data_IF_391486049315
#
_entry.id   IF_391486049315
#
_cell.length_a   1.000
_cell.length_b   1.000
_cell.length_c   1.000
_cell.angle_alpha   90.00
_cell.angle_beta   90.00
_cell.angle_gamma   90.00
#
_symmetry.space_group_name_H-M   'P 1'
#
loop_
_entity.id
_entity.type
_entity.pdbx_description
1 polymer ?
#
# COMPACT_ATOMS: atom_id res chain seq x y z
N UNK A 1 9.95 -7.62 21.24
CA UNK A 1 11.19 -7.35 20.87
C UNK A 1 10.93 -6.13 20.67
N UNK A 2 12.10 -5.66 21.39
CA UNK A 2 12.36 -4.05 21.31
C UNK A 2 13.65 -4.01 20.25
N UNK A 3 13.79 -2.95 19.25
CA UNK A 3 15.04 -2.46 18.36
C UNK A 3 15.38 -1.30 19.63
N UNK A 4 16.96 -1.79 20.00
CA UNK A 4 17.42 -0.57 20.47
C UNK A 4 18.04 0.39 19.30
N UNK A 5 18.70 1.64 19.84
CA UNK A 5 19.25 2.32 18.22
C UNK A 5 20.00 2.17 17.70
N UNK A 6 21.33 1.11 18.62
CA UNK A 6 22.39 0.50 17.32
C UNK A 6 21.77 -1.15 16.89
N UNK A 7 20.57 -1.43 17.72
CA UNK A 7 20.33 -2.65 16.87
C UNK A 7 20.25 -2.10 15.33
N UNK A 8 18.73 -0.56 15.27
CA UNK A 8 18.12 -0.58 14.02
C UNK A 8 19.40 -0.37 12.79
N UNK A 9 20.66 0.61 13.24
CA UNK A 9 21.87 0.18 12.17
C UNK A 9 22.58 -1.11 11.63
N UNK A 10 21.88 -1.86 12.11
CA UNK A 10 22.65 -3.70 11.92
C UNK A 10 21.53 -4.13 10.67
N UNK A 11 20.24 -3.52 11.45
CA UNK A 11 18.82 -4.31 10.20
C UNK A 11 19.33 -4.92 8.72
N UNK A 12 18.84 -6.09 8.12
CA UNK A 12 19.26 -6.22 7.01
C UNK A 12 18.35 -5.75 5.97
N UNK A 13 18.10 -4.48 5.87
CA UNK A 13 16.67 -3.69 5.39
C UNK A 13 17.62 -2.29 5.14
N UNK A 14 16.69 -1.47 4.06
CA UNK A 14 17.17 0.12 4.53
C UNK A 14 16.06 0.35 5.02
N UNK A 15 15.88 1.03 6.48
CA UNK A 15 15.11 1.03 7.61
C UNK A 15 15.37 1.93 7.97
N UNK A 16 14.65 3.31 8.30
CA UNK A 16 14.75 3.85 9.41
C UNK A 16 13.79 3.79 10.78
N UNK A 17 14.09 3.88 12.12
CA UNK A 17 13.01 3.88 13.17
C UNK A 17 12.33 5.75 13.48
N UNK A 18 11.34 6.04 12.79
CA UNK A 18 11.19 7.40 13.57
C UNK A 18 10.37 7.47 14.54
N UNK A 19 10.03 8.82 14.87
CA UNK A 19 9.05 9.08 15.89
C UNK A 19 7.91 10.18 15.48
N UNK A 20 6.91 10.45 14.93
CA UNK A 20 6.72 11.19 13.89
C UNK A 20 7.21 11.25 12.66
N UNK A 21 8.00 12.58 12.10
CA UNK A 21 8.70 12.74 11.39
C UNK A 21 10.15 12.90 11.59
N UNK A 22 10.38 12.39 12.73
CA UNK A 22 12.00 12.61 13.31
C UNK A 22 12.69 11.06 12.93
N UNK A 23 13.52 11.44 12.05
CA UNK A 23 14.70 9.68 11.98
C UNK A 23 15.83 9.83 12.85
N UNK A 24 14.85 8.62 14.01
CA UNK A 24 15.67 8.59 15.68
C UNK A 24 17.14 7.71 15.30
N UNK A 25 16.63 6.78 14.60
CA UNK A 25 18.17 6.02 13.85
C UNK A 25 17.68 4.97 13.02
N UNK A 26 18.65 4.92 11.31
CA UNK A 26 18.60 4.18 10.32
C UNK A 26 19.61 3.42 10.31
N UNK A 27 19.27 2.29 8.96
CA UNK A 27 20.55 1.79 8.17
C UNK A 27 20.82 2.39 7.19
N UNK A 28 22.56 2.23 6.94
CA UNK A 28 23.50 2.86 5.78
C UNK A 28 22.54 3.02 4.18
N UNK A 29 21.83 2.02 4.61
CA UNK A 29 21.21 1.98 3.02
C UNK A 29 19.87 2.95 2.96
N UNK A 30 19.62 3.20 4.01
CA UNK A 30 17.89 4.36 4.30
C UNK A 30 18.35 5.41 3.31
N UNK A 31 17.08 5.61 2.39
CA UNK A 31 16.98 6.65 1.91
C UNK A 31 14.93 7.09 2.06
N UNK A 32 14.60 8.39 2.26
CA UNK A 32 13.80 8.93 2.50
C UNK A 32 12.34 7.79 2.07
N UNK A 33 11.25 7.74 2.45
CA UNK A 33 10.48 7.07 2.15
C UNK A 33 10.00 7.36 0.69
N UNK A 34 9.42 6.26 0.37
CA UNK A 34 8.64 6.32 -1.00
C UNK A 34 7.64 5.15 -1.64
N UNK A 35 6.75 5.85 -2.56
CA UNK A 35 5.95 4.21 -2.82
C UNK A 35 6.58 2.87 -2.79
N UNK A 36 6.05 2.30 -1.88
CA UNK A 36 6.63 0.78 -2.23
C UNK A 36 7.32 0.60 -0.51
N UNK A 37 7.56 1.56 0.21
CA UNK A 37 8.15 1.96 2.14
C UNK A 37 6.45 0.71 2.83
N UNK A 38 7.25 0.43 3.69
CA UNK A 38 6.24 -0.27 4.35
C UNK A 38 6.49 0.00 5.77
N UNK A 39 5.59 0.84 6.61
CA UNK A 39 5.06 1.16 7.95
C UNK A 39 5.39 0.23 8.93
N UNK A 40 5.72 -0.45 9.86
CA UNK A 40 5.54 -0.69 11.34
C UNK A 40 5.19 -0.12 12.24
N UNK A 41 4.35 -0.06 13.02
CA UNK A 41 4.46 0.45 14.13
C UNK A 41 4.92 -0.14 15.36
N UNK A 42 6.14 0.23 16.24
CA UNK A 42 6.45 -0.72 17.80
C UNK A 42 6.78 0.80 18.54
N UNK A 43 5.80 0.22 19.55
CA UNK A 43 5.32 1.60 20.72
C UNK A 43 4.95 2.84 20.26
N UNK A 44 5.94 3.55 20.42
CA UNK A 44 5.74 5.06 20.17
C UNK A 44 6.21 5.18 19.22
N UNK A 45 7.21 4.66 18.19
CA UNK A 45 7.91 4.69 17.00
C UNK A 45 7.16 3.77 15.69
N UNK A 46 8.01 4.39 14.95
CA UNK A 46 7.38 3.77 13.37
C UNK A 46 9.03 3.32 12.73
N UNK A 47 9.14 1.54 12.64
CA UNK A 47 10.16 1.31 11.74
C UNK A 47 9.44 0.90 10.31
N UNK A 48 10.03 2.03 9.72
CA UNK A 48 9.89 2.32 7.97
C UNK A 48 10.73 1.71 7.29
N UNK A 49 10.81 0.35 6.25
CA UNK A 49 11.79 -0.10 5.88
C UNK A 49 10.99 0.15 4.11
N UNK A 50 11.93 0.58 3.99
CA UNK A 50 12.37 1.24 2.20
C UNK A 50 12.28 0.16 1.24
N UNK A 51 11.24 -0.54 0.27
CA UNK A 51 11.93 -1.01 -0.86
C UNK A 51 13.06 -0.37 -1.70
N UNK A 52 13.88 -1.48 -2.05
CA UNK A 52 15.43 -1.53 -2.60
C UNK A 52 15.33 -0.48 -4.16
N UNK A 53 14.24 -0.20 -4.54
CA UNK A 53 13.74 0.09 -5.66
C UNK A 53 14.05 1.27 -5.74
N UNK A 54 14.84 2.07 -6.96
CA UNK A 54 15.32 3.83 -7.65
C UNK A 54 13.78 4.26 -7.77
N UNK A 55 12.80 4.30 -6.92
CA UNK A 55 11.94 5.07 -6.36
C UNK A 55 12.03 6.75 -7.48
N UNK A 56 11.30 6.75 -8.23
CA UNK A 56 11.12 8.34 -9.25
C UNK A 56 11.17 9.14 -7.63
N UNK A 57 11.92 10.61 -7.97
CA UNK A 57 11.75 11.39 -6.81
C UNK A 57 10.23 11.88 -7.19
N UNK A 58 9.63 11.97 -7.87
CA UNK A 58 8.28 12.62 -8.37
C UNK A 58 7.13 11.47 -7.72
N UNK A 59 7.25 10.29 -6.89
CA UNK A 59 6.40 9.84 -6.81
C UNK A 59 5.50 10.21 -5.69
N UNK A 60 6.42 10.84 -4.54
CA UNK A 60 5.65 11.37 -3.46
C UNK A 60 5.31 12.42 -3.59
N UNK A 61 5.90 13.62 -4.46
CA UNK A 61 4.72 14.52 -4.84
C UNK A 61 3.76 14.18 -5.49
N UNK A 62 3.61 13.44 -5.97
CA UNK A 62 2.27 13.24 -6.98
C UNK A 62 1.02 12.13 -6.39
N UNK A 63 1.95 11.37 -5.40
CA UNK A 63 1.05 10.56 -4.44
C UNK A 63 0.68 11.94 -3.80
N UNK A 64 1.08 12.77 -2.81
CA UNK A 64 0.36 13.96 -1.95
C UNK A 64 -0.31 14.79 -2.81
N UNK A 65 -0.03 15.07 -3.51
CA UNK A 65 -0.65 15.76 -4.55
C UNK A 65 -2.39 15.25 -5.00
N UNK A 66 -2.34 13.97 -5.05
CA UNK A 66 -3.51 12.92 -5.24
C UNK A 66 -4.31 12.96 -4.33
N UNK A 67 -3.54 12.72 -2.89
CA UNK A 67 -4.03 12.70 -1.83
C UNK A 67 -5.03 13.77 -1.31
N UNK A 68 -4.35 14.93 -1.79
CA UNK A 68 -4.84 16.54 -1.48
C UNK A 68 -6.24 16.20 -2.56
N UNK A 69 -6.17 16.23 -3.80
CA UNK A 69 -7.48 15.98 -4.84
C UNK A 69 -8.04 15.19 -4.31
N UNK A 70 -7.88 14.02 -3.64
CA UNK A 70 -8.97 12.95 -2.57
C UNK A 70 -9.57 13.45 -1.59
N UNK A 71 -8.86 14.02 -0.43
CA UNK A 71 -9.55 14.48 0.32
C UNK A 71 -10.73 15.99 0.06
N UNK A 72 -9.99 16.80 -0.61
CA UNK A 72 -10.58 17.72 -1.22
C UNK A 72 -12.33 17.59 -1.87
N UNK A 73 -12.42 16.36 -2.65
CA UNK A 73 -13.43 15.70 -2.87
C UNK A 73 -14.57 15.08 -2.21
N UNK A 74 -13.38 14.12 -0.87
CA UNK A 74 -14.74 13.73 -0.13
C UNK A 74 -15.30 14.73 0.98
N UNK A 75 -14.56 16.20 0.65
CA UNK A 75 -15.69 17.00 1.82
C UNK A 75 -16.45 17.64 1.06
N UNK A 76 -16.97 17.07 -0.30
CA UNK A 76 -18.34 17.64 -0.96
C UNK A 76 -19.10 16.25 -0.95
N UNK A 77 -18.31 15.23 -0.64
CA UNK A 77 -19.61 14.22 -1.40
C UNK A 77 -20.93 13.90 0.27
N UNK A 78 -21.67 12.96 -0.58
CA UNK A 78 -22.55 12.28 0.87
C UNK A 78 -21.86 11.65 1.41
N UNK A 79 -22.13 11.22 2.92
CA UNK A 79 -21.19 10.69 3.94
C UNK A 79 -20.86 9.16 3.83
N UNK A 80 -22.23 8.91 3.27
CA UNK A 80 -21.70 6.96 2.81
C UNK A 80 -20.13 7.09 1.57
N UNK A 81 -19.97 7.83 0.51
CA UNK A 81 -19.36 8.39 -0.18
C UNK A 81 -18.10 8.51 0.22
N UNK A 82 -18.26 9.49 0.87
CA UNK A 82 -16.91 10.26 1.44
C UNK A 82 -16.11 9.40 2.18
N UNK A 83 -16.43 8.06 2.96
CA UNK A 83 -16.01 7.51 4.11
C UNK A 83 -15.40 6.11 3.17
N UNK A 84 -15.69 5.88 2.13
CA UNK A 84 -15.32 4.76 0.68
C UNK A 84 -14.20 5.57 -0.06
N UNK A 85 -14.16 7.13 -0.36
CA UNK A 85 -13.26 7.96 -0.50
C UNK A 85 -12.23 7.87 0.01
N UNK A 86 -12.22 7.66 1.36
CA UNK A 86 -11.63 8.01 2.78
C UNK A 86 -10.33 6.63 2.53
N UNK A 87 -11.30 5.52 2.59
CA UNK A 87 -10.36 4.45 2.72
C UNK A 87 -9.69 4.41 1.56
N UNK A 88 -10.02 4.80 -0.12
CA UNK A 88 -8.95 4.54 -0.41
C UNK A 88 -7.95 5.67 -0.59
N UNK A 89 -7.89 6.51 -0.17
CA UNK A 89 -6.70 7.30 0.46
C UNK A 89 -5.86 7.11 1.33
N UNK A 90 -6.67 5.80 2.70
CA UNK A 90 -5.58 5.68 3.20
C UNK A 90 -5.07 4.45 2.88
N UNK A 91 -5.25 3.53 1.67
CA UNK A 91 -5.03 2.58 1.46
C UNK A 91 -3.76 3.27 0.35
N UNK A 92 -3.49 4.41 -0.38
CA UNK A 92 -2.64 4.84 -0.92
C UNK A 92 -1.59 5.33 0.01
N UNK A 93 -1.85 5.84 1.29
CA UNK A 93 -1.19 6.43 1.93
C UNK A 93 -0.04 5.05 2.60
N UNK A 94 -1.06 4.14 2.99
CA UNK A 94 -0.05 2.87 3.47
C UNK A 94 1.08 2.63 2.19
N UNK A 95 0.60 2.16 0.95
CA UNK A 95 1.32 1.88 -0.06
C UNK A 95 2.69 3.35 -0.60
N UNK A 96 2.17 4.19 0.04
CA UNK A 96 2.98 5.55 -0.43
C UNK A 96 4.27 5.54 1.25
N UNK A 97 4.04 4.22 1.64
CA UNK A 97 4.97 4.50 2.98
C UNK A 97 4.68 5.70 3.92
N UNK A 98 3.70 6.48 3.64
CA UNK A 98 3.09 7.71 4.52
C UNK A 98 2.68 7.17 5.69
N UNK A 99 2.29 8.40 6.61
CA UNK A 99 1.79 8.38 7.74
C UNK A 99 0.41 8.24 7.57
N UNK A 100 -0.29 7.45 8.41
CA UNK A 100 -1.52 6.15 8.34
C UNK A 100 -2.78 7.02 8.84
N UNK A 101 -2.98 8.26 9.28
CA UNK A 101 -3.92 9.01 9.79
C UNK A 101 -3.88 9.56 11.09
N UNK A 102 -5.28 10.32 11.47
CA UNK A 102 -5.31 10.61 12.83
C UNK A 102 -6.10 8.96 13.99
N UNK A 103 -6.17 9.65 14.61
CA UNK A 103 -6.11 8.32 15.82
C UNK A 103 -8.30 9.00 15.88
N UNK A 104 -8.94 7.87 15.68
CA UNK A 104 -10.08 7.92 16.04
C UNK A 104 -11.11 6.98 16.64
N UNK A 105 -12.37 6.67 16.40
CA UNK A 105 -12.96 6.04 17.50
C UNK A 105 -13.08 4.28 16.87
N UNK A 106 -13.35 3.67 17.25
CA UNK A 106 -14.33 1.87 16.93
C UNK A 106 -15.24 1.85 16.30
N UNK A 107 -16.34 2.93 16.34
CA UNK A 107 -17.52 3.52 15.60
C UNK A 107 -17.23 3.72 14.17
N UNK A 108 -15.97 4.70 14.24
CA UNK A 108 -16.14 5.05 12.51
C UNK A 108 -15.15 4.10 11.63
N UNK A 109 -14.19 2.80 12.61
CA UNK A 109 -14.20 1.56 11.87
C UNK A 109 -15.18 0.92 11.31
N UNK A 110 -15.96 0.48 12.21
CA UNK A 110 -17.45 -0.02 11.52
C UNK A 110 -18.25 0.80 10.66
N UNK A 111 -18.70 2.02 10.59
CA UNK A 111 -19.09 2.82 9.90
C UNK A 111 -18.73 3.03 8.55
N UNK A 112 -16.85 2.76 8.65
CA UNK A 112 -16.19 2.83 7.34
C UNK A 112 -16.36 1.37 6.61
N UNK A 113 -16.04 0.52 7.42
CA UNK A 113 -16.14 -1.21 7.34
C UNK A 113 -17.64 -1.50 6.72
N UNK A 114 -18.81 -0.60 7.27
CA UNK A 114 -20.16 -1.06 6.19
C UNK A 114 -20.30 -0.60 5.16
N UNK A 115 -19.56 0.47 4.97
CA UNK A 115 -19.71 1.53 3.19
C UNK A 115 -18.77 0.70 3.10
N UNK A 116 -17.65 0.24 2.81
CA UNK A 116 -16.47 -0.38 2.20
C UNK A 116 -17.09 -2.08 1.53
N UNK A 117 -17.45 -2.69 2.51
CA UNK A 117 -18.35 -4.26 2.70
C UNK A 117 -19.30 -3.80 1.25
N UNK A 118 -20.70 -2.89 1.51
CA UNK A 118 -21.64 -2.43 0.95
C UNK A 118 -21.39 -2.31 -0.64
N UNK A 119 -19.66 -1.80 -0.75
CA UNK A 119 -19.35 -1.24 -2.38
C UNK A 119 -18.92 -2.66 -3.24
N UNK A 120 -18.58 -3.08 -1.94
CA UNK A 120 -17.53 -4.68 -3.17
C UNK A 120 -18.10 -5.84 -2.86
N UNK A 121 -18.96 -6.09 -2.19
CA UNK A 121 -19.73 -7.41 -1.85
C UNK A 121 -21.43 -7.42 -1.89
N UNK A 122 -21.57 -8.43 -2.48
CA UNK A 122 -23.58 -8.16 -1.70
C UNK A 122 -23.78 -9.16 -0.80
N UNK A 123 -23.17 -9.08 0.45
CA UNK A 123 -23.11 -9.18 1.62
C UNK A 123 -23.95 -8.84 2.25
N UNK A 124 -25.00 -9.30 3.28
CA UNK A 124 -25.51 -8.81 4.67
C UNK A 124 -24.83 -8.01 5.33
N UNK A 125 -24.86 -7.01 5.37
CA UNK A 125 -23.99 -6.66 6.91
C UNK A 125 -25.13 -6.50 8.22
N UNK A 126 -24.23 -6.80 9.16
CA UNK A 126 -24.76 -6.49 11.00
C UNK A 126 -23.85 -6.09 11.55
N UNK A 127 -24.31 -5.10 12.81
CA UNK A 127 -23.24 -4.91 13.51
C UNK A 127 -23.88 -4.91 14.75
N UNK A 128 -23.28 -5.65 15.82
CA UNK A 128 -23.91 -6.20 16.86
C UNK A 128 -22.26 -5.91 18.05
N UNK A 129 -22.86 -5.81 19.07
CA UNK A 129 -21.71 -5.41 20.26
C UNK A 129 -20.73 -4.24 20.25
N UNK A 130 -20.58 -3.16 20.25
CA UNK A 130 -19.79 -1.93 20.32
C UNK A 130 -19.48 -1.34 21.10
N UNK A 131 -18.00 -1.64 21.89
CA UNK A 131 -17.55 -0.85 22.78
C UNK A 131 -16.74 0.42 22.52
N UNK A 132 -16.42 1.22 23.01
CA UNK A 132 -16.16 2.35 22.84
C UNK A 132 -14.55 2.37 22.82
N UNK A 133 -13.85 2.42 22.08
CA UNK A 133 -12.42 2.56 22.13
C UNK A 133 -11.44 3.55 21.27
N UNK A 134 -10.17 4.06 21.41
CA UNK A 134 -9.49 4.66 20.32
C UNK A 134 -8.87 4.15 19.31
N UNK A 135 -8.81 4.14 18.23
CA UNK A 135 -8.15 3.12 17.23
C UNK A 135 -7.27 4.36 16.29
N UNK A 136 -6.18 3.62 16.20
CA UNK A 136 -5.17 4.84 15.04
C UNK A 136 -5.64 4.06 14.00
N UNK A 137 -6.05 5.73 13.11
CA UNK A 137 -6.68 4.89 11.46
C UNK A 137 -7.88 4.44 11.52
N UNK A 138 -9.10 5.22 11.77
CA UNK A 138 -10.37 3.94 11.65
C UNK A 138 -9.87 3.37 10.03
N UNK A 139 -10.15 4.59 9.37
CA UNK A 139 -10.33 4.38 8.11
C UNK A 139 -9.24 2.70 7.28
N UNK A 140 -8.47 2.86 7.76
CA UNK A 140 -7.10 1.24 7.51
C UNK A 140 -7.61 0.75 8.37
N UNK A 141 -7.97 0.54 9.67
CA UNK A 141 -8.43 -0.90 10.43
C UNK A 141 -9.77 -1.12 9.62
N UNK A 142 -10.50 -0.51 9.14
CA UNK A 142 -12.71 -0.75 8.09
C UNK A 142 -11.38 -1.41 6.73
N UNK A 143 -10.09 -1.03 6.11
CA UNK A 143 -9.50 -1.69 4.77
C UNK A 143 -9.64 -3.45 4.96
N UNK A 144 -9.15 -3.86 7.14
CA UNK A 144 -8.69 -4.93 7.17
C UNK A 144 -10.37 -5.16 6.74
N UNK A 145 -11.18 -4.83 7.76
CA UNK A 145 -12.82 -5.47 7.87
C UNK A 145 -13.27 -5.98 6.48
N UNK A 146 -13.12 -4.96 5.82
CA UNK A 146 -13.53 -4.61 4.31
C UNK A 146 -12.86 -6.07 3.86
N UNK A 147 -11.09 -6.30 3.98
CA UNK A 147 -10.90 -7.64 3.23
C UNK A 147 -11.20 -8.84 3.99
N UNK A 148 -11.60 -8.71 4.67
CA UNK A 148 -12.25 -10.06 5.82
C UNK A 148 -13.24 -10.37 5.34
N UNK A 149 -14.01 -9.69 4.83
CA UNK A 149 -15.67 -9.57 4.45
C UNK A 149 -15.60 -10.31 3.37
N UNK A 150 -14.68 -9.29 2.29
CA UNK A 150 -14.17 -9.84 0.89
C UNK A 150 -13.74 -11.64 0.57
N UNK A 151 -13.08 -12.14 1.56
CA UNK A 151 -12.64 -13.27 2.01
C UNK A 151 -13.48 -14.45 1.72
N UNK A 152 -14.49 -13.99 3.29
CA UNK A 152 -15.76 -14.76 3.36
C UNK A 152 -16.54 -15.18 2.66
N UNK A 153 -16.94 -13.62 1.74
CA UNK A 153 -18.05 -14.10 0.38
C UNK A 153 -17.27 -15.44 -0.76
N UNK A 154 -15.55 -14.66 -1.31
CA UNK A 154 -14.95 -14.84 -2.22
C UNK A 154 -14.83 -16.67 -2.07
N UNK A 155 -14.16 -16.56 -0.70
CA UNK A 155 -13.94 -18.11 -0.39
C UNK A 155 -14.65 -19.20 0.61
N UNK A 156 -15.57 -18.70 1.14
CA UNK A 156 -16.49 -19.44 2.07
C UNK A 156 -17.51 -19.20 1.92
N UNK A 157 -18.31 -17.78 0.58
CA UNK A 157 -19.54 -17.85 0.03
C UNK A 157 -20.44 -17.96 1.22
N UNK A 158 -20.20 -16.88 2.22
CA UNK A 158 -21.13 -15.88 3.11
C UNK A 158 -22.11 -15.27 2.71
N UNK A 159 -23.49 -15.50 2.95
CA UNK A 159 -24.32 -14.28 2.03
C UNK A 159 -24.64 -13.05 3.27
N UNK A 160 -23.98 -13.06 4.61
CA UNK A 160 -24.24 -12.13 5.69
C UNK A 160 -22.58 -12.00 6.35
N UNK A 161 -22.38 -11.24 7.05
CA UNK A 161 -21.10 -11.53 8.15
C UNK A 161 -22.05 -9.62 8.87
N UNK A 162 -21.33 -10.38 10.44
CA UNK A 162 -21.62 -9.96 11.50
C UNK A 162 -20.47 -9.25 12.30
N UNK A 163 -20.65 -8.07 11.82
CA UNK A 163 -19.10 -6.91 12.94
C UNK A 163 -19.73 -6.97 14.40
N UNK A 164 -18.66 -6.59 14.91
CA UNK A 164 -18.40 -6.45 16.55
C UNK A 164 -17.09 -5.55 16.94
N UNK A 165 -17.11 -5.35 18.12
CA UNK A 165 -15.93 -4.41 18.48
C UNK A 165 -15.64 -4.46 19.95
N UNK A 166 -14.99 -4.69 20.31
CA UNK A 166 -14.55 -5.19 22.30
C UNK A 166 -13.55 -5.32 21.89
N UNK A 167 -13.05 -5.02 23.92
CA UNK A 167 -11.74 -4.77 24.32
C UNK A 167 -10.36 -4.74 23.18
N UNK A 168 -10.21 -3.84 22.27
CA UNK A 168 -9.51 -3.67 21.08
C UNK A 168 -9.35 -4.55 19.75
N UNK A 169 -10.74 -4.98 19.29
CA UNK A 169 -10.90 -6.14 18.72
C UNK A 169 -11.83 -6.12 18.38
N UNK A 170 -11.80 -5.82 16.59
CA UNK A 170 -12.71 -6.22 15.85
C UNK A 170 -13.00 -7.63 14.94
N UNK A 171 -13.89 -8.31 15.45
CA UNK A 171 -14.35 -9.43 14.18
C UNK A 171 -15.82 -9.09 13.48
N UNK A 172 -15.01 -10.23 12.27
CA UNK A 172 -15.74 -10.21 11.14
C UNK A 172 -16.19 -12.07 11.49
N UNK A 173 -17.69 -11.77 11.57
CA UNK A 173 -18.14 -13.29 11.57
C UNK A 173 -18.97 -13.80 10.90
N UNK A 174 -18.89 -15.14 10.18
CA UNK A 174 -20.24 -15.47 9.31
C UNK A 174 -20.77 -16.87 9.69
N UNK A 175 -21.52 -17.36 9.30
CA UNK A 175 -21.86 -18.86 9.11
C UNK A 175 -20.95 -19.63 8.40
N UNK A 176 -20.45 -20.71 9.08
CA UNK A 176 -19.58 -21.68 8.80
C UNK A 176 -20.17 -22.52 7.93
N UNK A 177 -19.52 -22.73 7.18
CA UNK A 177 -19.76 -24.79 6.85
C UNK A 177 -18.62 -25.64 6.56
N UNK A 178 -19.13 -26.46 7.73
CA UNK A 178 -17.94 -28.16 8.04
C UNK A 178 -17.01 -28.17 6.90
N UNK A 179 -16.70 -27.62 5.68
CA UNK A 179 -16.07 -28.54 4.83
C UNK A 179 -14.94 -27.13 3.96
N UNK A 180 -14.06 -26.72 5.14
CA UNK A 180 -13.05 -25.75 4.49
C UNK A 180 -11.42 -26.42 4.56
N UNK A 181 -10.84 -27.00 3.77
CA UNK A 181 -9.65 -27.41 4.00
C UNK A 181 -8.77 -26.36 4.70
N UNK A 182 -7.22 -26.64 5.21
CA UNK A 182 -6.86 -25.80 5.61
C UNK A 182 -6.20 -24.40 5.31
N UNK A 183 -6.24 -23.02 5.85
CA UNK A 183 -5.91 -21.98 5.39
C UNK A 183 -4.45 -21.68 5.39
N UNK A 184 -3.65 -21.86 4.44
CA UNK A 184 -2.04 -21.40 4.87
C UNK A 184 -2.22 -19.83 5.04
N UNK A 185 -1.73 -19.24 5.70
CA UNK A 185 -1.16 -17.83 5.80
C UNK A 185 -0.01 -17.14 6.14
N UNK A 186 0.71 -16.96 5.16
CA UNK A 186 2.20 -16.50 5.09
C UNK A 186 2.26 -14.91 4.25
N UNK A 187 3.35 -14.42 5.50
CA UNK A 187 3.80 -12.66 4.66
C UNK A 187 4.11 -12.80 3.12
N UNK A 188 4.52 -13.99 2.82
CA UNK A 188 4.95 -14.02 1.27
C UNK A 188 3.41 -14.38 0.34
N UNK A 189 3.81 -13.73 -0.78
CA UNK A 189 2.79 -14.04 -1.56
C UNK A 189 2.66 -15.77 -1.99
N UNK A 190 3.47 -16.28 -2.71
CA UNK A 190 3.93 -17.48 -2.61
C UNK A 190 3.46 -19.26 -2.10
N UNK A 191 3.66 -18.24 -0.65
CA UNK A 191 3.04 -19.45 0.87
C UNK A 191 2.03 -19.10 0.90
N UNK A 192 0.72 -18.59 0.18
CA UNK A 192 -0.54 -18.42 0.66
C UNK A 192 -1.02 -19.61 -0.03
N UNK A 193 -2.10 -19.95 0.58
CA UNK A 193 -3.14 -20.89 0.15
C UNK A 193 -4.76 -20.51 0.71
N UNK A 194 -4.98 -19.53 -0.20
CA UNK A 194 -7.01 -19.54 -0.27
C UNK A 194 -7.26 -18.47 -0.12
N UNK A 195 -6.74 -17.64 1.05
CA UNK A 195 -6.95 -16.14 1.38
C UNK A 195 -6.12 -15.22 1.28
N UNK A 196 -6.41 -14.14 1.04
CA UNK A 196 -6.32 -13.01 0.46
C UNK A 196 -5.17 -11.91 1.49
N UNK A 197 -4.42 -12.62 2.30
CA UNK A 197 -4.01 -11.93 3.05
C UNK A 197 -2.74 -10.54 3.20
N UNK A 198 -2.39 -10.38 2.17
CA UNK A 198 -1.33 -9.71 2.00
C UNK A 198 -1.43 -7.97 2.38
N UNK A 199 -2.39 -7.38 1.66
CA UNK A 199 -3.27 -6.70 2.08
C UNK A 199 -3.59 -5.97 3.34
N UNK A 200 -4.63 -6.95 4.25
CA UNK A 200 -4.70 -6.54 5.54
C UNK A 200 -3.64 -6.84 6.27
N UNK A 201 -2.87 -7.80 6.54
CA UNK A 201 -1.58 -7.54 7.30
C UNK A 201 -1.21 -6.26 6.96
N UNK A 202 -0.27 -5.83 5.78
CA UNK A 202 -0.11 -4.15 5.60
C UNK A 202 -0.85 -3.33 6.26
N UNK A 203 -2.07 -3.04 6.19
CA UNK A 203 -2.80 -2.37 6.90
C UNK A 203 -2.65 -2.44 8.24
N UNK A 204 -2.66 -3.55 8.79
CA UNK A 204 -2.20 -3.81 10.50
C UNK A 204 -1.07 -3.57 10.61
N UNK A 205 -0.31 -3.77 10.07
CA UNK A 205 1.09 -3.22 10.97
C UNK A 205 1.38 -2.08 10.77
N UNK A 206 1.04 -1.19 9.66
CA UNK A 206 0.68 0.06 9.39
C UNK A 206 0.26 1.04 10.61
N UNK A 207 -1.13 0.45 11.22
CA UNK A 207 -1.45 0.59 12.61
C UNK A 207 -1.32 -0.14 14.20
N UNK A 208 -0.17 -0.93 13.85
CA UNK A 208 0.35 -1.77 14.82
C UNK A 208 -0.70 -2.60 15.74
N UNK A 209 -1.53 -3.31 14.65
CA UNK A 209 -2.48 -4.24 14.66
C UNK A 209 -2.33 -5.90 14.33
N UNK A 210 -2.94 -6.70 14.89
CA UNK A 210 -2.27 -8.16 13.98
C UNK A 210 -3.57 -8.41 13.53
N UNK A 211 -3.71 -9.22 12.80
CA UNK A 211 -4.99 -10.05 11.84
C UNK A 211 -4.94 -11.77 12.42
N UNK A 212 -5.69 -12.24 13.01
CA UNK A 212 -5.81 -13.95 12.73
C UNK A 212 -6.40 -14.76 12.06
N UNK A 213 -6.24 -15.51 11.42
CA UNK A 213 -6.96 -16.11 10.28
C UNK A 213 -8.63 -16.59 10.93
N UNK A 214 -9.35 -16.98 10.05
CA UNK A 214 -10.44 -17.48 10.72
C UNK A 214 -10.46 -18.50 11.58
N UNK A 215 -10.90 -18.40 12.48
CA UNK A 215 -11.45 -19.71 13.45
C UNK A 215 -12.62 -19.86 13.76
N UNK A 216 -13.48 -21.51 13.67
CA UNK A 216 -14.52 -22.06 14.25
C UNK A 216 -14.88 -22.24 14.97
N UNK A 217 -15.87 -21.78 15.64
CA UNK A 217 -16.61 -22.01 17.03
C UNK A 217 -17.29 -22.85 17.85
N UNK A 218 -17.73 -23.18 18.78
CA UNK A 218 -18.69 -23.95 18.95
C UNK A 218 -20.12 -23.86 18.44
N UNK A 219 -20.84 -22.68 18.49
CA UNK A 219 -21.86 -22.40 17.64
C UNK A 219 -22.12 -22.35 15.64
N UNK A 220 -20.77 -23.09 15.57
CA UNK A 220 -21.00 -22.94 13.67
C UNK A 220 -20.12 -21.84 12.81
N UNK A 221 -19.96 -20.44 13.82
CA UNK A 221 -19.53 -19.47 13.04
C UNK A 221 -18.17 -19.56 13.15
N UNK A 222 -17.93 -19.03 11.54
CA UNK A 222 -16.57 -18.90 11.80
C UNK A 222 -15.86 -17.26 11.74
N UNK A 223 -15.16 -17.34 12.47
CA UNK A 223 -14.72 -15.25 12.37
C UNK A 223 -12.97 -15.04 12.48
N UNK A 224 -13.05 -14.03 11.84
CA UNK A 224 -11.42 -13.71 11.67
C UNK A 224 -11.69 -12.38 12.64
N UNK A 225 -10.39 -12.11 12.86
CA UNK A 225 -10.20 -11.01 13.90
C UNK A 225 -9.02 -10.29 13.22
N UNK A 226 -9.26 -8.74 13.63
CA UNK A 226 -8.36 -7.48 13.96
C UNK A 226 -8.30 -7.33 15.10
N UNK A 227 -7.19 -7.25 16.14
CA UNK A 227 -6.69 -6.89 17.08
C UNK A 227 -5.97 -5.75 16.94
N UNK A 228 -6.29 -4.62 17.62
CA UNK A 228 -5.08 -3.12 17.69
C UNK A 228 -4.57 -2.91 18.90
N UNK A 229 -4.07 -1.65 18.64
CA UNK A 229 -3.18 -0.99 19.97
C UNK A 229 -1.85 -1.84 20.95
N UNK A 230 -1.79 -3.48 20.30
CA UNK A 230 -0.66 -3.82 20.69
C UNK A 230 0.79 -3.20 20.35
N UNK A 231 0.78 -2.22 19.29
CA UNK A 231 1.98 -1.71 18.95
C UNK A 231 3.26 -2.50 19.14
N UNK A 232 3.21 -3.53 18.53
CA UNK A 232 4.38 -4.62 18.44
C UNK A 232 5.02 -4.78 17.10
N UNK A 233 6.22 -4.78 16.96
CA UNK A 233 7.28 -4.81 15.76
C UNK A 233 6.93 -6.20 15.01
N UNK A 234 6.22 -5.81 13.68
CA UNK A 234 5.13 -7.07 13.24
C UNK A 234 6.15 -7.35 12.23
N UNK A 235 7.47 -6.82 11.62
CA UNK A 235 8.10 -7.32 10.95
C UNK A 235 9.02 -8.80 11.41
N UNK A 236 8.48 -9.58 10.61
CA UNK A 236 9.36 -11.09 10.80
C UNK A 236 11.28 -10.63 10.86
N UNK A 237 11.76 -11.25 12.17
CA UNK A 237 12.87 -10.72 12.17
C UNK A 237 13.68 -11.34 13.45
N UNK A 238 14.61 -11.59 13.21
CA UNK A 238 15.50 -12.30 14.37
C UNK A 238 16.96 -12.14 14.43
N UNK A 239 18.08 -12.27 15.49
CA UNK A 239 19.20 -12.33 15.70
C UNK A 239 19.63 -13.44 16.10
N UNK A 240 20.32 -13.75 14.80
CA UNK A 240 21.16 -15.56 15.42
C UNK A 240 22.41 -15.14 15.69
N UNK A 241 22.90 -16.01 16.84
CA UNK A 241 24.44 -16.26 17.14
C UNK A 241 25.14 -17.44 17.44
N UNK A 242 26.03 -17.85 17.67
CA UNK A 242 26.67 -18.49 18.61
C UNK A 242 27.92 -19.30 17.16
N UNK A 243 29.09 -20.10 17.93
CA UNK A 243 29.82 -20.57 17.25
C UNK A 243 29.95 -22.45 16.83
N UNK A 244 29.55 -22.68 17.60
CA UNK A 244 28.79 -24.45 17.06
C UNK A 244 28.21 -25.02 17.20
N UNK A 245 26.60 -24.27 17.27
CA UNK A 245 25.36 -24.48 17.20
C UNK A 245 25.03 -23.32 16.67
N UNK A 246 24.36 -22.62 15.71
CA UNK A 246 23.64 -21.71 15.49
C UNK A 246 22.09 -21.57 16.11
N UNK A 247 22.18 -20.21 17.21
CA UNK A 247 20.79 -20.34 17.93
C UNK A 247 20.05 -18.92 17.41
N UNK A 248 18.66 -19.03 17.65
CA UNK A 248 17.93 -17.75 17.67
C UNK A 248 17.98 -16.90 19.06
N UNK A 249 18.98 -16.00 19.27
CA UNK A 249 19.04 -15.27 20.24
C UNK A 249 17.71 -14.26 20.73
N UNK A 250 17.11 -13.96 19.52
CA UNK A 250 16.56 -12.85 19.42
C UNK A 250 15.09 -13.05 18.67
N UNK A 251 13.89 -12.63 18.76
CA UNK A 251 13.16 -12.96 17.48
C UNK A 251 11.49 -11.86 17.69
N UNK A 252 11.10 -11.50 16.78
CA UNK A 252 9.38 -11.12 16.64
C UNK A 252 9.11 -11.62 16.99
N UNK A 253 7.44 -11.87 17.27
CA UNK A 253 6.72 -13.04 17.35
C UNK A 253 6.41 -13.28 15.65
N UNK A 254 6.34 -12.37 15.03
CA UNK A 254 5.81 -12.25 13.83
C UNK A 254 6.74 -13.28 13.18
N UNK A 255 8.21 -13.81 13.70
CA UNK A 255 8.72 -14.37 13.50
C UNK A 255 8.89 -16.08 13.55
N UNK A 256 8.75 -15.93 14.52
CA UNK A 256 7.99 -17.45 15.35
C UNK A 256 6.92 -17.86 14.88
N UNK A 257 5.82 -16.84 14.40
CA UNK A 257 4.64 -17.25 13.44
C UNK A 257 4.79 -17.68 12.25
N UNK A 258 5.95 -17.26 11.35
CA UNK A 258 6.21 -17.40 9.97
C UNK A 258 7.27 -18.49 10.11
N UNK A 259 8.12 -19.28 11.00
CA UNK A 259 9.20 -19.80 11.16
C UNK A 259 9.22 -20.62 11.72
N UNK A 260 8.55 -20.80 13.23
CA UNK A 260 8.38 -22.03 14.40
C UNK A 260 9.75 -21.99 14.94
N UNK A 261 10.77 -20.79 15.00
CA UNK A 261 11.44 -20.61 15.55
C UNK A 261 12.32 -19.96 16.52
N UNK A 262 11.46 -20.61 17.59
CA UNK A 262 10.99 -19.09 18.79
C UNK A 262 12.77 -18.92 19.79
N UNK A 263 13.03 -18.06 20.21
CA UNK A 263 14.00 -17.76 20.92
C UNK A 263 15.02 -18.79 21.90
N UNK A 264 16.51 -19.07 21.59
CA UNK A 264 16.39 -20.56 22.26
C UNK A 264 16.76 -21.52 21.03
N UNK A 265 16.29 -21.35 20.35
CA UNK A 265 16.10 -22.85 19.46
C UNK A 265 17.02 -22.99 18.25
N UNK A 266 17.70 -23.74 18.34
CA UNK A 266 18.95 -24.04 17.44
C UNK A 266 18.04 -24.15 16.17
N UNK A 267 19.12 -23.37 15.17
CA UNK A 267 18.48 -23.54 13.37
C UNK A 267 18.82 -24.96 12.76
N UNK A 268 17.83 -25.39 12.29
CA UNK A 268 18.49 -26.79 11.57
C UNK A 268 19.08 -26.49 10.92
N UNK A 269 19.94 -27.73 10.45
CA UNK A 269 21.16 -26.67 9.48
C UNK A 269 20.38 -27.45 8.45
N UNK A 270 21.01 -26.64 6.77
CA UNK A 270 20.21 -26.90 5.40
C UNK A 270 19.01 -25.66 5.50
N UNK A 271 18.23 -25.31 6.73
CA UNK A 271 17.11 -24.31 6.68
C UNK A 271 17.46 -23.41 6.21
N UNK A 272 16.49 -22.40 5.24
CA UNK A 272 16.50 -21.95 4.95
C UNK A 272 17.15 -20.25 5.69
N UNK A 273 16.88 -20.23 7.00
CA UNK A 273 17.40 -19.72 8.15
C UNK A 273 19.25 -19.77 7.93
N UNK A 274 19.45 -20.58 8.07
CA UNK A 274 20.98 -21.27 7.67
C UNK A 274 21.35 -21.10 6.49
N UNK A 275 20.45 -21.37 5.65
CA UNK A 275 21.58 -20.56 4.17
C UNK A 275 21.68 -18.91 4.26
N UNK A 276 20.57 -18.60 4.57
CA UNK A 276 20.69 -16.87 4.35
C UNK A 276 21.58 -16.53 5.60
N UNK A 277 21.87 -16.96 6.90
CA UNK A 277 22.97 -16.58 7.88
C UNK A 277 24.43 -17.10 6.84
N UNK A 278 24.61 -17.93 6.66
CA UNK A 278 26.07 -18.28 5.88
C UNK A 278 26.27 -17.82 4.97
N UNK A 279 25.25 -17.35 3.65
CA UNK A 279 25.56 -16.07 2.90
C UNK A 279 25.66 -14.95 3.34
N UNK A 280 25.24 -14.24 4.58
CA UNK A 280 25.88 -13.12 5.02
C UNK A 280 27.35 -12.92 5.41
N UNK A 281 27.01 -14.31 5.70
CA UNK A 281 28.57 -14.13 6.92
C UNK A 281 29.93 -14.59 5.60
N UNK A 282 29.75 -14.61 4.57
CA UNK A 282 30.21 -14.52 3.45
C UNK A 282 30.99 -13.28 2.87
N UNK A 283 29.65 -12.22 3.38
CA UNK A 283 30.53 -11.02 2.93
C UNK A 283 29.67 -10.16 4.27
N UNK A 284 30.06 -9.74 5.44
CA UNK A 284 29.83 -9.14 6.28
C UNK A 284 29.87 -7.15 6.59
N UNK A 285 28.93 -7.22 6.89
CA UNK A 285 28.26 -5.73 6.80
C UNK A 285 27.13 -5.63 5.70
N UNK A 286 27.20 -6.42 4.78
CA UNK A 286 26.35 -6.27 3.59
C UNK A 286 25.24 -7.01 4.06
N UNK A 287 24.04 -5.85 3.24
CA UNK A 287 22.45 -6.50 3.35
C UNK A 287 22.84 -7.84 1.96
N UNK A 288 22.34 -9.26 2.58
CA UNK A 288 22.17 -10.62 1.12
C UNK A 288 20.92 -10.88 1.29
N UNK A 289 20.42 -11.28 0.36
CA UNK A 289 19.08 -11.76 -0.33
C UNK A 289 18.46 -12.92 -0.65
N UNK A 290 18.55 -14.17 -0.22
CA UNK A 290 18.01 -15.29 -0.10
C UNK A 290 16.92 -16.08 -0.20
N UNK A 291 16.08 -16.42 -1.07
CA UNK A 291 15.25 -16.90 -1.24
C UNK A 291 13.78 -16.16 -1.20
N UNK A 292 14.07 -14.67 -0.82
CA UNK A 292 13.64 -13.43 -0.54
C UNK A 292 13.10 -13.40 1.08
N UNK A 293 14.54 -13.86 1.79
CA UNK A 293 14.59 -12.83 3.15
C UNK A 293 15.66 -12.44 3.21
N UNK A 294 16.43 -11.18 3.98
CA UNK A 294 17.19 -10.39 3.52
C UNK A 294 18.58 -10.83 5.30
N UNK A 295 19.95 -11.05 4.76
CA UNK A 295 20.69 -11.33 5.93
C UNK A 295 21.59 -10.19 5.91
N UNK A 296 21.99 -10.03 7.57
CA UNK A 296 23.15 -8.99 7.31
C UNK A 296 23.63 -9.75 8.73
N UNK A 297 25.21 -10.29 8.36
CA UNK A 297 26.36 -10.63 9.73
C UNK A 297 27.25 -9.38 9.96
N UNK A 298 26.82 -9.62 11.63
CA UNK A 298 27.28 -7.99 12.30
C UNK A 298 28.78 -8.29 13.42
N UNK A 299 29.32 -7.56 13.77
CA UNK A 299 30.34 -7.85 14.58
C UNK A 299 29.69 -8.75 15.79
N UNK A 300 31.06 -9.70 16.24
CA UNK A 300 30.68 -10.95 16.99
C UNK A 300 30.00 -12.28 16.88
N UNK A 301 29.97 -12.12 15.37
CA UNK A 301 29.55 -13.56 14.36
C UNK A 301 28.41 -13.46 14.76
N UNK A 302 27.17 -12.88 15.17
CA UNK A 302 25.84 -12.54 14.83
C UNK A 302 25.45 -12.42 13.77
N UNK A 303 24.06 -12.82 13.56
CA UNK A 303 23.63 -12.48 12.01
C UNK A 303 21.90 -11.72 12.06
N UNK A 304 21.50 -10.57 11.45
CA UNK A 304 20.27 -10.84 11.54
C UNK A 304 20.00 -11.10 10.23
N UNK A 305 18.56 -11.44 10.63
CA UNK A 305 17.66 -11.85 9.41
C UNK A 305 16.54 -11.62 9.43
N UNK A 306 15.66 -11.04 8.21
CA UNK A 306 14.29 -10.58 8.37
C UNK A 306 13.66 -10.81 7.00
N UNK A 307 12.52 -11.23 7.33
CA UNK A 307 11.46 -11.26 5.95
C UNK A 307 10.60 -10.74 5.67
N UNK A 308 11.28 -9.50 4.93
CA UNK A 308 10.75 -8.49 4.17
C UNK A 308 9.55 -8.81 3.76
N UNK A 309 8.50 -8.08 3.39
CA UNK A 309 6.94 -8.33 2.67
C UNK A 309 7.46 -8.76 0.90
N UNK A 310 6.90 -9.30 -0.17
CA UNK A 310 7.15 -9.24 -1.37
C UNK A 310 6.44 -7.79 -1.99
N UNK A 311 7.64 -7.33 -2.76
CA UNK A 311 7.22 -6.39 -3.94
C UNK A 311 5.74 -5.04 -3.44
N UNK A 312 6.17 -4.41 -2.89
CA UNK A 312 4.91 -3.24 -2.35
C UNK A 312 4.90 -2.42 -3.65
N UNK A 313 5.31 -2.30 -4.45
CA UNK A 313 5.40 -1.65 -5.93
C UNK A 313 4.05 -2.29 -6.52
N UNK A 314 4.12 -3.41 -6.83
CA UNK A 314 2.90 -4.38 -7.23
C UNK A 314 1.88 -3.98 -7.00
N UNK A 315 1.85 -3.98 -5.52
CA UNK A 315 0.74 -3.48 -4.62
C UNK A 315 0.57 -2.13 -4.69
N UNK A 316 1.22 -1.01 -5.03
CA UNK A 316 0.75 0.19 -4.70
C UNK A 316 0.10 0.32 -6.35
N UNK A 317 0.46 -0.49 -7.83
CA UNK A 317 0.11 -0.40 -8.76
C UNK A 317 -1.19 -0.93 -8.87
N UNK A 318 -1.79 -2.33 -7.24
CA UNK A 318 -3.42 -2.84 -8.05
C UNK A 318 -3.85 -1.51 -7.39
N UNK A 319 -3.39 -1.15 -5.94
CA UNK A 319 -4.35 -0.02 -5.61
C UNK A 319 -5.01 0.92 -6.64
N UNK A 320 -3.59 1.36 -7.24
CA UNK A 320 -4.27 2.78 -8.60
C UNK A 320 -5.23 1.74 -9.34
N UNK A 321 -4.71 1.02 -9.98
CA UNK A 321 -5.68 0.09 -10.95
C UNK A 321 -6.96 0.26 -10.29
N UNK A 322 -7.30 -0.33 -9.30
CA UNK A 322 -8.25 -0.84 -8.46
C UNK A 322 -9.46 0.52 -8.40
N UNK A 323 -8.34 1.72 -8.16
CA UNK A 323 -8.78 3.26 -7.83
C UNK A 323 -9.51 3.56 -9.46
N UNK A 324 -9.09 3.62 -10.61
CA UNK A 324 -9.31 3.90 -11.70
C UNK A 324 -10.53 3.13 -12.35
N UNK A 325 -10.39 1.88 -11.77
CA UNK A 325 -11.94 1.08 -12.16
C UNK A 325 -13.00 0.84 -11.58
N UNK A 326 -13.01 1.09 -9.97
CA UNK A 326 -13.76 1.43 -9.16
C UNK A 326 -14.61 2.38 -9.61
N UNK A 327 -15.85 2.21 -10.26
CA UNK A 327 -16.85 3.47 -10.63
C UNK A 327 -17.49 4.17 -9.72
N UNK A 328 -17.73 2.73 -8.77
CA UNK A 328 -18.77 3.64 -7.58
C UNK A 328 -18.06 3.96 -6.18
N UNK A 329 -16.70 4.25 -6.79
CA UNK A 329 -15.90 4.71 -5.95
C UNK A 329 -16.32 6.86 -6.83
N UNK A 330 -16.17 7.15 -8.11
CA UNK A 330 -16.25 8.04 -8.18
C UNK A 330 -17.28 8.99 -8.95
N UNK A 331 -18.17 7.99 -9.34
CA UNK A 331 -19.70 8.11 -10.02
C UNK A 331 -20.07 9.64 -9.56
N UNK A 332 -20.07 9.90 -8.60
CA UNK A 332 -20.68 11.19 -7.42
C UNK A 332 -19.62 12.38 -7.10
N UNK A 333 -18.27 12.17 -7.92
CA UNK A 333 -17.28 12.95 -7.86
C UNK A 333 -17.70 14.64 -9.25
N UNK A 334 -17.76 15.24 -9.10
CA UNK A 334 -18.00 16.19 -10.15
C UNK A 334 -16.77 16.46 -10.85
N UNK A 335 -16.47 16.75 -12.08
CA UNK A 335 -15.57 17.11 -12.82
C UNK A 335 -15.08 18.71 -12.16
N UNK A 336 -14.05 19.17 -11.98
CA UNK A 336 -13.04 18.63 -12.40
C UNK A 336 -11.89 18.00 -11.29
N UNK A 337 -12.30 17.32 -10.50
CA UNK A 337 -12.30 16.40 -9.23
C UNK A 337 -11.63 14.80 -9.78
N UNK A 338 -12.82 14.59 -10.45
CA UNK A 338 -12.64 13.57 -10.92
C UNK A 338 -11.55 13.14 -11.83
N UNK A 339 -11.58 13.69 -12.75
CA UNK A 339 -10.76 13.75 -14.13
C UNK A 339 -9.03 14.43 -13.18
N UNK A 340 -8.98 15.54 -12.46
CA UNK A 340 -7.75 15.12 -11.82
C UNK A 340 -6.99 14.08 -10.89
N UNK A 341 -7.76 13.70 -10.44
CA UNK A 341 -7.45 12.20 -9.89
C UNK A 341 -7.47 10.97 -10.68
N UNK A 342 -8.17 10.70 -11.27
CA UNK A 342 -7.79 10.01 -12.71
C UNK A 342 -6.27 10.42 -13.02
N UNK A 343 -5.81 11.64 -13.58
CA UNK A 343 -4.70 12.10 -14.35
C UNK A 343 -3.20 11.75 -13.47
N UNK A 344 -3.78 12.18 -11.59
CA UNK A 344 -2.88 12.15 -11.42
C UNK A 344 -2.80 10.31 -10.62
N UNK A 345 -3.18 9.98 -10.87
CA UNK A 345 -3.23 8.54 -10.37
C UNK A 345 -2.51 7.60 -11.62
N UNK A 346 -2.79 7.81 -13.00
CA UNK A 346 -2.32 7.57 -14.03
C UNK A 346 -0.87 7.60 -14.25
N UNK A 347 -0.56 8.96 -14.19
CA UNK A 347 0.89 9.64 -14.00
C UNK A 347 2.10 8.95 -12.95
N UNK A 348 1.66 8.92 -11.64
CA UNK A 348 1.64 7.75 -10.68
C UNK A 348 1.88 6.01 -10.98
N UNK A 349 0.81 5.58 -11.66
CA UNK A 349 1.04 4.50 -12.01
C UNK A 349 2.46 4.29 -13.18
N UNK A 350 2.75 5.34 -14.57
CA UNK A 350 3.71 5.39 -14.88
C UNK A 350 5.02 5.39 -14.05
N UNK A 351 4.95 6.61 -13.44
CA UNK A 351 6.12 6.65 -12.39
C UNK A 351 6.44 5.37 -12.04
N UNK A 352 5.46 4.52 -11.45
CA UNK A 352 5.80 3.09 -10.97
C UNK A 352 6.05 2.41 -11.78
N UNK A 353 6.54 2.27 -13.20
CA UNK A 353 6.53 1.36 -14.53
C UNK A 353 5.81 0.81 -15.29
N UNK A 354 4.50 1.25 -14.98
CA UNK A 354 3.25 1.05 -15.58
C UNK A 354 3.38 1.89 -16.98
N UNK A 355 2.49 2.14 -17.89
CA UNK A 355 2.14 2.30 -19.19
C UNK A 355 1.00 3.31 -18.80
N UNK A 356 1.18 4.82 -19.81
CA UNK A 356 -0.15 5.63 -19.65
C UNK A 356 -1.55 4.95 -20.88
N UNK A 357 -2.16 5.02 -20.33
CA UNK A 357 -3.61 4.59 -20.76
C UNK A 357 -3.90 5.42 -22.31
N UNK A 358 -3.54 4.82 -23.41
CA UNK A 358 -4.40 5.29 -24.66
C UNK A 358 -5.31 5.24 -25.24
N UNK A 359 -5.95 5.90 -26.19
CA UNK A 359 -7.28 5.83 -26.54
C UNK A 359 -7.23 6.30 -28.17
N UNK A 360 -8.03 5.62 -28.70
CA UNK A 360 -8.17 6.11 -30.37
C UNK A 360 -8.59 7.29 -30.56
N UNK A 361 -8.03 8.06 -31.67
CA UNK A 361 -8.12 9.26 -32.06
C UNK A 361 -9.07 9.72 -32.38
N UNK A 362 -10.70 8.86 -32.44
CA UNK A 362 -12.03 9.52 -32.25
C UNK A 362 -12.29 9.54 -31.04
N UNK A 363 -12.13 8.85 -30.23
CA UNK A 363 -12.43 8.76 -28.30
C UNK A 363 -11.66 9.77 -27.93
N UNK A 364 -10.27 10.30 -28.43
CA UNK A 364 -9.81 11.23 -28.17
C UNK A 364 -10.72 12.69 -28.34
N UNK A 365 -10.99 12.98 -29.91
CA UNK A 365 -11.71 14.30 -29.93
C UNK A 365 -13.02 14.33 -29.26
N UNK A 366 -13.54 13.04 -29.73
CA UNK A 366 -14.75 13.32 -28.66
C UNK A 366 -14.92 13.89 -27.00
N UNK A 367 -14.22 13.12 -26.33
CA UNK A 367 -13.79 13.80 -24.93
C UNK A 367 -13.09 14.61 -24.46
N UNK A 368 -11.68 14.87 -25.20
CA UNK A 368 -10.78 16.20 -24.63
C UNK A 368 -11.27 17.56 -24.95
N UNK A 369 -12.41 18.03 -25.50
CA UNK A 369 -13.39 19.27 -25.44
C UNK A 369 -14.44 19.51 -23.83
N UNK A 370 -14.26 17.96 -23.39
CA UNK A 370 -14.95 18.52 -22.40
C UNK A 370 -14.42 17.96 -21.26
N UNK A 371 -13.39 17.60 -21.19
CA UNK A 371 -11.83 17.10 -20.39
C UNK A 371 -11.25 18.36 -20.23
N UNK A 372 -11.08 19.19 -21.38
CA UNK A 372 -10.97 20.72 -21.74
C UNK A 372 -11.28 22.37 -20.96
N UNK A 373 -12.71 21.72 -20.93
CA UNK A 373 -13.86 22.71 -20.26
C UNK A 373 -13.93 22.37 -18.69
N UNK A 374 -13.72 21.60 -18.31
CA UNK A 374 -13.98 20.68 -16.75
C UNK A 374 -12.63 21.63 -16.27
N UNK A 375 -10.85 21.39 -17.00
CA UNK A 375 -9.91 22.00 -16.15
C UNK A 375 -10.14 23.47 -16.55
N UNK A 376 -10.77 24.32 -16.98
CA UNK A 376 -11.06 25.40 -17.73
C UNK A 376 -9.78 26.12 -18.53
N UNK A 377 -9.58 24.92 -19.34
CA UNK A 377 -8.15 25.37 -20.24
C UNK A 377 -8.49 26.36 -20.95
N UNK A 378 -7.64 27.04 -20.87
CA UNK A 378 -7.55 28.62 -22.13
C UNK A 378 -6.55 27.82 -23.72
N UNK A 379 -5.44 27.21 -23.60
CA UNK A 379 -5.09 26.09 -24.85
C UNK A 379 -5.84 25.76 -25.36
N UNK A 380 -6.42 26.08 -26.62
CA UNK A 380 -6.65 25.22 -27.99
C UNK A 380 -6.36 23.83 -27.84
N UNK A 381 -7.70 22.95 -27.97
CA UNK A 381 -7.79 21.98 -27.89
C UNK A 381 -7.34 21.20 -29.56
N UNK A 382 -6.40 20.79 -30.20
CA UNK A 382 -6.19 20.48 -31.77
C UNK A 382 -7.14 19.17 -31.67
N UNK A 383 -7.88 19.26 -32.91
CA UNK A 383 -8.34 18.05 -33.72
C UNK A 383 -7.69 17.42 -34.22
N UNK A 384 -7.56 15.80 -33.19
CA UNK A 384 -6.77 14.71 -33.43
C UNK A 384 -6.80 13.79 -35.01
N UNK A 385 -5.77 13.58 -35.62
CA UNK A 385 -6.35 12.49 -36.57
C UNK A 385 -5.45 11.19 -36.67
N UNK A 386 -4.57 11.38 -36.08
CA UNK A 386 -3.99 9.89 -35.49
C UNK A 386 -4.51 8.23 -34.99
N UNK A 387 -4.01 7.64 -34.59
CA UNK A 387 -4.40 6.69 -34.66
C UNK A 387 -4.69 6.30 -33.23
N UNK A 388 -3.75 6.54 -32.40
CA UNK A 388 -3.68 6.60 -30.74
C UNK A 388 -3.76 8.02 -30.16
N UNK A 389 -3.70 8.67 -29.08
CA UNK A 389 -3.17 9.33 -28.25
C UNK A 389 -3.43 8.66 -26.59
N UNK A 390 -2.82 9.31 -25.70
CA UNK A 390 -2.50 9.33 -24.11
C UNK A 390 -3.73 9.82 -24.24
N UNK A 391 -4.45 9.03 -22.83
CA UNK A 391 -5.91 9.50 -22.28
C UNK A 391 -6.08 10.90 -22.10
N UNK A 392 -7.27 11.86 -22.61
CA UNK A 392 -7.31 13.39 -22.44
C UNK A 392 -7.27 13.56 -21.09
N UNK A 393 -7.61 12.73 -19.99
CA UNK A 393 -7.03 13.71 -18.68
C UNK A 393 -6.13 13.98 -18.76
N UNK A 394 -5.17 12.87 -18.82
CA UNK A 394 -3.92 12.71 -18.24
C UNK A 394 -3.45 13.76 -18.99
N UNK A 395 -3.67 13.91 -20.39
CA UNK A 395 -2.80 14.65 -21.22
C UNK A 395 -3.20 16.32 -21.17
N UNK A 396 -4.59 16.68 -20.43
CA UNK A 396 -4.71 18.06 -20.32
C UNK A 396 -4.99 18.09 -19.18
N UNK A 397 -4.61 17.61 -18.51
CA UNK A 397 -3.89 18.09 -17.03
C UNK A 397 -2.62 18.51 -16.98
N UNK A 398 -1.75 17.40 -17.90
CA UNK A 398 -0.36 18.29 -18.24
C UNK A 398 -0.68 19.56 -18.89
N UNK A 399 -1.64 19.36 -19.66
CA UNK A 399 -1.56 20.67 -20.66
C UNK A 399 -2.00 22.20 -19.87
N UNK A 400 -2.78 22.04 -18.61
CA UNK A 400 -3.44 22.75 -18.04
C UNK A 400 -2.57 23.72 -16.49
N UNK A 401 -1.64 22.48 -16.59
CA UNK A 401 -0.35 22.59 -15.18
C UNK A 401 0.78 23.03 -15.50
N UNK A 402 1.18 22.95 -16.68
CA UNK A 402 2.47 23.08 -17.00
C UNK A 402 2.80 23.21 -19.16
N UNK A 403 1.30 23.20 -19.51
CA UNK A 403 1.45 23.23 -21.48
C UNK A 403 1.44 24.76 -21.28
N UNK A 404 2.24 25.43 -22.47
CA UNK A 404 2.21 26.46 -23.24
C UNK A 404 1.12 26.36 -24.45
N UNK A 405 0.82 25.23 -25.19
CA UNK A 405 0.25 24.57 -26.37
C UNK A 405 0.41 23.31 -26.63
N UNK A 406 -0.88 22.62 -27.60
CA UNK A 406 -1.21 21.84 -27.99
C UNK A 406 -1.16 21.88 -29.69
N UNK A 407 0.27 20.99 -30.06
CA UNK A 407 0.08 20.91 -31.47
C UNK A 407 -0.66 19.55 -32.04
N UNK A 408 -1.50 19.51 -32.91
CA UNK A 408 -1.63 18.27 -34.03
C UNK A 408 -0.84 18.19 -35.16
N UNK A 409 -0.38 17.28 -35.84
CA UNK A 409 0.63 17.45 -37.16
C UNK A 409 0.34 15.83 -37.88
N UNK A 410 -0.48 15.61 -38.56
CA UNK A 410 -1.11 14.54 -39.08
C UNK A 410 -1.37 13.22 -38.04
N UNK A 411 -0.57 12.81 -37.86
CA UNK A 411 -0.45 11.32 -36.87
C UNK A 411 -0.12 11.55 -35.40
N UNK A 412 0.79 13.03 -35.55
CA UNK A 412 1.32 13.34 -34.14
C UNK A 412 0.84 14.38 -33.49
N UNK A 413 0.49 13.85 -32.23
CA UNK A 413 0.01 15.15 -31.06
C UNK A 413 0.86 15.31 -30.13
N UNK A 414 1.31 16.50 -30.00
CA UNK A 414 2.31 17.03 -29.24
C UNK A 414 1.76 18.61 -28.09
N UNK A 415 2.10 18.36 -26.81
CA UNK A 415 2.08 19.39 -25.74
C UNK A 415 3.21 19.89 -25.76
N UNK A 416 3.87 20.95 -25.97
CA UNK A 416 4.75 22.02 -25.48
C UNK A 416 4.69 22.62 -24.27
N UNK A 417 5.65 22.58 -23.51
CA UNK A 417 6.24 22.71 -22.07
C UNK A 417 6.40 24.27 -22.11
N UNK A 418 5.36 25.33 -21.25
CA UNK A 418 5.90 26.34 -20.82
C UNK A 418 7.33 26.56 -20.64
N UNK A 419 8.02 27.62 -20.46
CA UNK A 419 9.60 27.49 -20.04
C UNK A 419 10.18 27.55 -18.56
N UNK A 420 9.04 28.29 -18.04
CA UNK A 420 9.44 28.09 -16.21
C UNK A 420 8.94 26.58 -16.05
N UNK A 421 8.48 25.59 -16.85
CA UNK A 421 7.96 24.25 -15.85
C UNK A 421 8.64 23.23 -16.77
N UNK A 422 9.85 23.73 -18.39
CA UNK A 422 10.65 22.56 -18.52
C UNK A 422 11.74 22.03 -17.36
N UNK A 423 12.21 22.30 -16.41
CA UNK A 423 12.87 21.78 -15.40
C UNK A 423 11.44 21.23 -14.21
N UNK A 424 10.53 21.43 -13.95
CA UNK A 424 9.62 21.06 -13.15
C UNK A 424 10.44 18.70 -13.55
N UNK A 425 10.69 18.51 -12.09
CA UNK A 425 10.57 16.97 -12.17
C UNK A 425 9.66 15.97 -12.67
N UNK A 426 8.34 16.52 -12.67
CA UNK A 426 6.97 15.83 -13.05
C UNK A 426 7.10 15.89 -14.41
N UNK A 427 7.33 16.67 -15.27
CA UNK A 427 7.46 16.92 -16.59
C UNK A 427 8.62 16.43 -17.13
N UNK A 428 9.80 16.19 -16.42
CA UNK A 428 10.99 15.73 -17.05
C UNK A 428 10.78 14.19 -16.66
N UNK A 429 10.06 13.82 -16.39
CA UNK A 429 9.46 11.88 -16.37
C UNK A 429 8.94 11.91 -17.78
N UNK A 430 7.96 12.32 -18.49
CA UNK A 430 7.85 12.65 -19.48
C UNK A 430 8.50 13.26 -20.99
N UNK A 431 9.26 14.08 -20.25
CA UNK A 431 10.28 14.91 -21.58
C UNK A 431 11.35 14.43 -21.11
N UNK A 432 12.34 13.96 -22.66
CA UNK A 432 13.54 13.33 -22.47
C UNK A 432 14.47 15.01 -22.44
N UNK A 433 15.94 14.50 -22.35
CA UNK A 433 16.69 16.20 -21.93
C UNK A 433 17.07 16.88 -22.92
N UNK A 434 16.81 17.92 -22.76
CA UNK A 434 16.44 18.84 -23.85
C UNK A 434 15.36 19.46 -25.09
N UNK A 435 14.39 18.50 -24.52
CA UNK A 435 12.98 18.91 -25.54
C UNK A 435 12.45 19.62 -25.02
N UNK A 436 11.69 20.16 -25.64
CA UNK A 436 10.65 21.29 -25.13
C UNK A 436 9.18 21.09 -25.67
N UNK A 437 8.87 19.42 -25.88
CA UNK A 437 7.72 18.61 -26.17
C UNK A 437 7.43 18.03 -25.84
N UNK A 438 6.28 17.13 -25.35
CA UNK A 438 6.14 15.84 -25.03
C UNK A 438 5.27 15.60 -26.09
N UNK A 439 5.80 14.32 -26.85
CA UNK A 439 4.63 12.88 -27.50
C UNK A 439 3.52 12.75 -27.07
N UNK A 440 2.70 13.13 -26.89
CA UNK A 440 1.19 12.56 -26.88
C UNK A 440 0.74 11.20 -27.70
N UNK A 441 0.97 10.98 -28.59
CA UNK A 441 0.57 9.75 -29.97
C UNK A 441 1.21 8.57 -29.81
#
# INVERSE_FOLDING_TARGET
MNLTVAEVAELPLAAALLDGDEVLAHTPEWRPAGPGAVTYRSHRSSLVVSTAADVHPMCLPVVTRLLEEIGAAAASLPHRQSLRVSMLAAALRIVAGGGVGPTGRSAEVLEHACAGIAARTALAVSVHEVEDFAVLAPSVAALVLVQLAANAERHDRAASVMLSARELTFTVAWPGSQRSSGVATARRRAARARWGWGFARIAADAIGGVVYPPAEDAAGLRSAVLEVGLNRLALPLALLGGTHSVTVRKATRAWDEETSLIPGSVVPPESRAARCSAAAATVPGAIVQQEGWSGRSVAGGNTWLAIPRDDVLDRARDVLDGMVHERALWESVPDPANSRIVALAAILAALLGGDLDRVSGETWNRRAPQVAAAYGLTIAVPRFEGVGAVEPRVALFLAAEFGDRLDAEGDDLHLRIAPQHRENPLVRVFLAPGDDSLKLS
#
